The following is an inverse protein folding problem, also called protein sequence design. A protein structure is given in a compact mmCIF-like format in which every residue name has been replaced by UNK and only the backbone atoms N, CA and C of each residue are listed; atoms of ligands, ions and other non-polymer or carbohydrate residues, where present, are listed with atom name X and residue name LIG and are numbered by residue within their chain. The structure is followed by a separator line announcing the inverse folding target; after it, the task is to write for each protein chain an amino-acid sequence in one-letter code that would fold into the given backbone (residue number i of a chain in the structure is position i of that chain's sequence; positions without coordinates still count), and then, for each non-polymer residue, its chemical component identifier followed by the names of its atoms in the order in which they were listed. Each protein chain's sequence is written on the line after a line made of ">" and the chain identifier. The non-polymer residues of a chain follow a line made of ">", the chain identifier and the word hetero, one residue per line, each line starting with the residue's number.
data_IF_056229510162
#
_entry.id   IF_056229510162
#
_cell.length_a   1.000
_cell.length_b   1.000
_cell.length_c   1.000
_cell.angle_alpha   90.00
_cell.angle_beta   90.00
_cell.angle_gamma   90.00
#
_symmetry.space_group_name_H-M   'P 1'
#
loop_
_entity.id
_entity.type
_entity.pdbx_description
1 polymer ?
#
# COMPACT_ATOMS: atom_id res chain seq x y z
N UNK A 1 6.36 18.08 -12.99
CA UNK A 1 7.01 17.92 -11.49
C UNK A 1 5.58 16.87 -10.99
N UNK A 2 6.70 15.57 -10.49
CA UNK A 2 5.18 15.34 -9.53
C UNK A 2 5.82 14.82 -8.27
N UNK A 3 5.53 14.55 -6.96
CA UNK A 3 5.84 14.70 -5.92
C UNK A 3 5.05 13.44 -5.89
N UNK A 4 5.34 12.26 -4.72
CA UNK A 4 4.56 10.94 -4.40
C UNK A 4 5.23 10.68 -3.07
N UNK A 5 4.73 10.29 -1.83
CA UNK A 5 5.15 10.02 -0.57
C UNK A 5 5.91 10.84 0.35
N UNK A 6 5.54 12.03 0.35
CA UNK A 6 5.98 13.08 1.08
C UNK A 6 5.89 12.44 2.18
N UNK A 7 7.33 11.99 3.29
CA UNK A 7 7.32 11.59 4.91
C UNK A 7 8.73 12.33 5.26
N UNK A 8 8.21 12.61 6.77
CA UNK A 8 8.85 13.20 7.40
C UNK A 8 9.35 12.07 8.48
N UNK A 9 11.36 12.14 8.64
CA UNK A 9 12.06 11.01 8.85
C UNK A 9 13.09 11.65 10.16
N UNK A 10 13.68 10.87 10.75
CA UNK A 10 14.44 11.34 11.75
C UNK A 10 15.71 12.20 10.98
N UNK A 11 16.25 11.87 10.48
CA UNK A 11 17.62 12.58 9.71
C UNK A 11 17.05 13.10 8.33
N UNK A 12 15.93 13.41 7.74
CA UNK A 12 14.91 14.34 6.78
C UNK A 12 13.84 14.24 6.15
N UNK A 13 13.55 15.14 5.12
CA UNK A 13 12.61 14.86 4.57
C UNK A 13 12.67 14.45 3.03
N UNK A 14 11.61 13.40 3.38
CA UNK A 14 11.95 12.42 1.81
C UNK A 14 10.56 12.42 0.70
N UNK A 15 10.84 12.26 -0.35
CA UNK A 15 9.50 12.01 -1.26
C UNK A 15 10.19 11.14 -2.60
N UNK A 16 9.55 10.40 -3.09
CA UNK A 16 9.76 10.16 -4.60
C UNK A 16 9.65 11.36 -5.59
N UNK A 17 10.61 11.86 -6.36
CA UNK A 17 10.21 12.89 -7.15
C UNK A 17 10.31 12.50 -8.37
N UNK A 18 9.84 12.92 -9.65
CA UNK A 18 9.93 12.72 -11.00
C UNK A 18 9.71 14.05 -11.85
N UNK A 19 9.86 14.04 -13.42
CA UNK A 19 9.89 15.77 -14.00
C UNK A 19 9.39 14.88 -15.15
N UNK A 20 8.36 15.21 -16.17
CA UNK A 20 8.01 14.94 -16.81
C UNK A 20 7.66 16.29 -18.00
N UNK A 21 8.04 16.44 -19.49
CA UNK A 21 8.02 17.08 -19.85
C UNK A 21 7.34 16.80 -21.37
N UNK A 22 6.75 17.98 -22.25
CA UNK A 22 5.54 17.42 -23.34
C UNK A 22 6.75 17.56 -24.26
N UNK A 23 7.05 16.61 -25.55
CA UNK A 23 8.00 16.75 -26.72
C UNK A 23 7.26 17.57 -27.51
N UNK A 24 7.44 18.43 -28.83
CA UNK A 24 6.90 19.38 -29.85
C UNK A 24 6.12 18.45 -30.32
N UNK A 25 5.70 17.59 -30.40
CA UNK A 25 4.64 16.07 -30.96
C UNK A 25 3.49 15.98 -29.82
N UNK A 26 3.61 16.52 -28.51
CA UNK A 26 2.50 16.26 -28.02
C UNK A 26 2.33 15.16 -26.81
N UNK A 27 3.59 14.32 -26.91
CA UNK A 27 4.00 13.51 -25.77
C UNK A 27 4.69 14.00 -24.85
N UNK A 28 4.13 12.79 -23.75
CA UNK A 28 4.85 13.32 -22.26
C UNK A 28 6.15 11.99 -22.63
N UNK A 29 7.32 12.75 -22.15
CA UNK A 29 8.68 12.13 -22.04
C UNK A 29 9.68 12.33 -20.81
N UNK A 30 9.36 11.30 -19.84
CA UNK A 30 10.33 11.26 -18.49
C UNK A 30 11.98 12.21 -18.56
N UNK A 31 11.73 13.81 -18.27
CA UNK A 31 13.16 14.01 -18.33
C UNK A 31 14.01 13.55 -16.51
N UNK A 32 13.19 12.96 -15.83
CA UNK A 32 13.86 12.27 -14.31
C UNK A 32 12.60 11.04 -14.11
N UNK A 33 13.07 10.35 -14.56
CA UNK A 33 12.14 8.78 -13.29
C UNK A 33 12.35 8.65 -12.20
N UNK A 34 11.08 8.42 -11.87
CA UNK A 34 10.96 8.47 -10.02
C UNK A 34 11.84 7.80 -9.24
N UNK A 35 12.80 8.63 -8.21
CA UNK A 35 13.34 8.50 -7.53
C UNK A 35 12.80 8.94 -6.10
N UNK A 36 13.91 8.15 -5.11
CA UNK A 36 13.70 8.62 -3.54
C UNK A 36 14.47 9.68 -3.19
N UNK A 37 14.64 11.11 -2.70
CA UNK A 37 15.15 12.46 -2.71
C UNK A 37 15.03 12.37 -1.36
N UNK A 38 16.48 13.17 -0.09
CA UNK A 38 16.23 13.99 0.51
C UNK A 38 16.12 14.99 0.37
N UNK A 39 15.18 15.74 0.63
CA UNK A 39 14.94 17.68 0.27
C UNK A 39 15.98 18.43 1.45
N UNK A 40 16.36 17.74 2.99
CA UNK A 40 17.47 18.14 3.42
C UNK A 40 19.10 17.97 3.03
N UNK A 41 18.81 16.98 2.69
CA UNK A 41 20.21 16.87 2.36
C UNK A 41 20.52 17.59 0.85
N UNK A 42 21.74 18.53 1.40
CA UNK A 42 22.24 19.12 0.11
C UNK A 42 23.14 18.90 -0.75
N UNK A 43 23.83 17.63 -0.82
CA UNK A 43 24.46 16.94 -1.51
C UNK A 43 23.01 15.98 -2.85
N UNK A 44 21.94 16.00 -1.87
CA UNK A 44 20.63 15.32 -2.86
C UNK A 44 20.51 16.16 -4.10
N UNK A 45 20.40 17.31 -3.40
CA UNK A 45 19.51 18.38 -3.87
C UNK A 45 20.73 18.78 -5.26
N UNK A 46 22.24 19.28 -4.95
CA UNK A 46 22.83 19.81 -5.94
C UNK A 46 23.20 18.28 -7.05
N UNK A 47 22.94 16.87 -6.92
CA UNK A 47 23.19 16.16 -7.63
C UNK A 47 21.86 16.01 -8.37
N UNK A 48 20.30 16.24 -7.67
CA UNK A 48 19.74 16.14 -8.32
C UNK A 48 19.56 17.56 -9.55
N UNK A 49 19.86 19.01 -9.02
CA UNK A 49 19.95 20.11 -9.66
C UNK A 49 20.80 19.88 -10.81
N UNK A 50 22.10 19.35 -10.91
CA UNK A 50 23.33 18.80 -12.06
C UNK A 50 22.30 18.21 -12.88
N UNK A 51 21.57 17.25 -12.50
CA UNK A 51 20.84 16.05 -13.25
C UNK A 51 19.77 16.53 -14.56
N UNK A 52 18.96 17.69 -13.93
CA UNK A 52 17.90 18.61 -14.13
C UNK A 52 18.47 19.22 -15.37
N UNK A 53 19.62 20.21 -14.95
CA UNK A 53 19.78 21.30 -15.69
C UNK A 53 20.43 20.77 -16.93
N UNK A 54 21.07 19.15 -16.97
CA UNK A 54 21.71 18.46 -18.21
C UNK A 54 20.68 17.70 -18.88
N UNK A 55 19.81 17.88 -18.70
CA UNK A 55 18.64 16.92 -19.40
C UNK A 55 17.65 18.04 -19.64
N UNK A 56 17.36 19.25 -19.29
CA UNK A 56 16.19 19.95 -19.32
C UNK A 56 16.81 21.66 -18.77
N UNK A 57 17.35 22.24 -19.97
CA UNK A 57 17.86 23.45 -19.40
C UNK A 57 16.76 25.11 -20.14
N UNK A 58 15.88 24.50 -20.23
CA UNK A 58 14.87 25.38 -20.73
C UNK A 58 14.55 25.75 -19.09
N UNK A 59 14.59 25.72 -17.90
CA UNK A 59 13.96 25.52 -16.87
C UNK A 59 15.01 26.12 -15.81
N UNK A 60 14.88 27.32 -15.34
CA UNK A 60 15.84 27.48 -13.73
C UNK A 60 15.35 26.32 -12.45
N UNK A 61 16.48 25.53 -12.42
CA UNK A 61 15.91 24.53 -11.87
C UNK A 61 16.32 24.62 -10.21
N UNK A 62 17.34 25.86 -9.71
CA UNK A 62 17.84 26.02 -8.90
C UNK A 62 16.56 26.83 -8.26
N UNK A 63 15.43 27.56 -8.41
CA UNK A 63 14.74 28.05 -8.13
C UNK A 63 13.02 27.39 -7.90
N UNK A 64 13.07 26.57 -9.08
CA UNK A 64 11.95 25.21 -9.14
C UNK A 64 12.18 24.17 -7.31
N UNK A 65 13.37 23.75 -7.73
CA UNK A 65 13.58 23.14 -6.14
C UNK A 65 13.40 23.44 -5.29
N UNK A 66 14.24 24.72 -5.50
CA UNK A 66 13.79 25.72 -3.41
C UNK A 66 12.34 25.86 -3.38
N UNK A 67 11.65 26.31 -4.40
CA UNK A 67 10.02 26.31 -4.25
C UNK A 67 9.11 24.62 -3.78
N UNK A 68 9.72 23.26 -4.46
CA UNK A 68 9.39 22.04 -3.98
C UNK A 68 9.38 22.21 -2.55
N UNK A 69 10.44 22.44 -2.11
CA UNK A 69 11.17 22.12 -0.54
C UNK A 69 10.28 22.94 0.35
N UNK A 70 9.70 24.51 -0.23
CA UNK A 70 8.86 25.52 1.00
C UNK A 70 7.89 24.25 0.30
N UNK A 71 6.77 24.34 -0.48
CA UNK A 71 5.50 23.85 -0.57
C UNK A 71 5.74 22.20 0.30
N UNK A 72 6.74 21.16 -0.08
CA UNK A 72 6.78 19.77 0.59
C UNK A 72 6.67 20.58 2.35
N UNK A 73 7.65 21.30 2.82
CA UNK A 73 7.63 21.59 4.21
C UNK A 73 5.97 22.23 4.75
N UNK A 74 5.66 23.03 3.67
CA UNK A 74 4.32 23.32 4.03
C UNK A 74 3.17 22.31 3.77
N UNK A 75 3.34 21.67 3.31
CA UNK A 75 2.52 20.35 2.98
C UNK A 75 2.72 19.38 4.58
N UNK A 76 3.45 19.51 5.14
CA UNK A 76 4.18 18.48 6.38
C UNK A 76 3.36 19.24 7.38
N UNK A 77 3.66 20.31 7.40
CA UNK A 77 3.19 20.96 8.32
C UNK A 77 1.33 21.37 8.57
N UNK A 78 0.82 21.10 7.58
CA UNK A 78 -0.43 21.19 7.13
C UNK A 78 -0.95 19.91 7.46
N UNK A 79 -0.23 18.86 7.52
CA UNK A 79 -0.81 17.89 7.72
C UNK A 79 -0.65 17.29 9.17
N UNK A 80 0.20 18.18 9.97
CA UNK A 80 0.23 18.23 11.59
C UNK A 80 -0.98 19.04 12.37
N UNK A 81 -1.48 19.57 11.73
CA UNK A 81 -2.61 20.67 12.19
C UNK A 81 -3.68 19.87 12.77
N UNK A 82 -3.92 19.86 14.32
CA UNK A 82 -5.09 19.14 14.15
C UNK A 82 -6.08 19.85 13.88
N UNK A 83 -7.13 19.00 13.77
CA UNK A 83 -8.88 19.11 12.76
C UNK A 83 -9.70 19.21 14.00
N UNK A 84 -10.63 19.93 14.01
CA UNK A 84 -12.04 19.59 14.39
C UNK A 84 -12.72 18.74 13.49
N UNK A 85 -12.86 17.31 14.38
CA UNK A 85 -13.97 16.44 13.84
C UNK A 85 -15.33 16.95 13.55
N UNK A 86 -15.71 17.69 14.47
CA UNK A 86 -17.37 18.04 13.59
C UNK A 86 -17.21 19.18 12.52
N UNK A 87 -15.96 19.15 12.03
CA UNK A 87 -16.09 20.14 10.78
C UNK A 87 -15.45 19.15 9.69
N UNK A 88 -15.16 18.14 9.94
CA UNK A 88 -14.89 17.28 8.77
C UNK A 88 -15.69 16.84 8.03
N UNK A 89 -15.83 16.70 6.41
CA UNK A 89 -16.76 16.12 5.70
C UNK A 89 -17.11 14.63 5.61
N UNK A 90 -17.65 14.22 6.15
CA UNK A 90 -17.67 11.95 6.14
C UNK A 90 -18.74 11.81 5.10
N UNK A 91 -19.34 12.55 3.96
CA UNK A 91 -19.94 11.81 3.14
C UNK A 91 -19.61 11.32 2.30
N UNK A 92 -18.14 10.68 2.24
CA UNK A 92 -17.91 9.65 1.25
C UNK A 92 -18.12 8.65 1.86
N UNK A 93 -18.57 7.47 1.02
CA UNK A 93 -19.35 5.99 1.36
C UNK A 93 -17.68 5.31 1.61
N UNK A 94 -17.35 5.18 3.09
CA UNK A 94 -16.32 3.94 3.48
C UNK A 94 -16.64 2.80 3.00
N UNK A 95 -15.54 2.41 2.26
CA UNK A 95 -15.51 0.94 1.48
C UNK A 95 -14.83 0.22 2.40
N UNK A 96 -15.43 -1.04 2.78
CA UNK A 96 -15.00 -2.27 3.81
C UNK A 96 -14.62 -3.59 3.28
N UNK A 97 -13.56 -4.28 3.47
CA UNK A 97 -13.24 -5.16 3.21
C UNK A 97 -13.99 -6.07 4.08
N UNK A 98 -14.29 -6.25 4.84
CA UNK A 98 -15.14 -6.60 5.89
C UNK A 98 -15.45 -6.04 7.03
N UNK A 99 -17.24 -5.39 7.07
CA UNK A 99 -17.37 -4.43 8.09
C UNK A 99 -17.54 -5.14 9.51
N UNK A 100 -17.70 -4.59 10.43
CA UNK A 100 -16.65 -3.22 11.32
C UNK A 100 -14.98 -2.96 10.99
N UNK A 101 -14.42 -4.40 10.87
CA UNK A 101 -13.29 -5.25 10.76
C UNK A 101 -12.05 -3.93 9.91
N UNK A 102 -12.13 -4.29 8.77
CA UNK A 102 -11.05 -3.58 7.71
C UNK A 102 -11.82 -2.90 6.99
N UNK A 103 -11.76 -1.67 6.92
CA UNK A 103 -11.47 -0.32 6.28
C UNK A 103 -11.09 -0.39 5.38
N UNK A 104 -11.62 -0.31 4.20
CA UNK A 104 -10.59 0.28 2.79
C UNK A 104 -9.63 1.11 2.73
N UNK A 105 -8.67 1.20 2.70
CA UNK A 105 -7.74 2.55 2.57
C UNK A 105 -6.70 2.02 4.14
N UNK A 106 -7.26 2.14 4.83
CA UNK A 106 -6.58 1.88 6.09
C UNK A 106 -5.88 0.32 6.65
N UNK A 107 -5.49 0.06 7.76
CA UNK A 107 -4.26 -0.83 8.55
C UNK A 107 -5.33 -1.38 9.42
N UNK A 108 -5.48 -2.57 9.47
CA UNK A 108 -6.28 -3.62 10.88
C UNK A 108 -4.75 -4.36 10.92
N UNK A 109 -4.66 -4.31 12.36
CA UNK A 109 -3.61 -5.30 12.96
C UNK A 109 -4.41 -5.73 13.82
N UNK A 110 -4.52 -7.08 13.67
CA UNK A 110 -4.67 -8.95 14.68
C UNK A 110 -3.92 -8.80 15.66
N UNK A 111 -3.78 -8.66 16.87
CA UNK A 111 -3.42 -9.09 17.51
C UNK A 111 -3.90 -10.25 18.95
N UNK A 112 -3.36 -10.92 19.32
CA UNK A 112 -3.40 -12.02 20.04
C UNK A 112 -2.31 -13.30 20.25
N UNK A 113 -2.16 -13.84 21.81
CA UNK A 113 -1.62 -14.92 21.56
C UNK A 113 -1.30 -16.02 20.90
N UNK A 114 -0.12 -16.24 20.47
CA UNK A 114 0.27 -17.94 19.56
C UNK A 114 -0.54 -18.89 19.71
N UNK A 115 -1.80 -19.33 18.45
CA UNK A 115 -2.82 -20.79 18.22
C UNK A 115 -3.69 -20.52 18.49
N UNK A 116 -4.16 -19.26 19.11
CA UNK A 116 -6.00 -18.71 19.26
C UNK A 116 -6.48 -18.32 18.40
N UNK A 117 -5.96 -18.76 16.94
CA UNK A 117 -6.39 -18.69 15.17
C UNK A 117 -6.74 -17.94 14.93
N UNK A 118 -5.21 -16.72 14.96
CA UNK A 118 -5.40 -15.65 14.11
C UNK A 118 -5.67 -15.92 12.53
N UNK A 119 -4.82 -16.72 12.09
CA UNK A 119 -4.60 -17.88 10.95
C UNK A 119 -6.22 -17.89 10.00
N UNK A 120 -6.77 -18.70 10.85
CA UNK A 120 -8.30 -18.93 10.76
C UNK A 120 -9.09 -18.18 10.70
N UNK A 121 -9.37 -16.92 11.00
CA UNK A 121 -9.80 -15.92 11.06
C UNK A 121 -9.43 -14.56 9.90
N UNK A 122 -7.99 -14.88 9.79
CA UNK A 122 -7.60 -14.49 8.34
C UNK A 122 -8.28 -14.75 7.25
N UNK A 123 -8.32 -15.85 7.52
CA UNK A 123 -8.77 -17.26 6.28
C UNK A 123 -10.40 -17.02 5.86
N UNK A 124 -10.67 -16.81 7.35
CA UNK A 124 -12.74 -16.71 7.14
C UNK A 124 -12.63 -14.98 6.84
N UNK A 125 -11.72 -14.46 7.02
CA UNK A 125 -11.47 -12.95 5.90
C UNK A 125 -11.29 -12.90 4.68
N UNK A 126 -10.49 -13.97 4.42
CA UNK A 126 -10.34 -14.10 2.79
C UNK A 126 -11.74 -14.53 2.28
N UNK A 127 -12.29 -15.61 2.60
CA UNK A 127 -13.37 -15.78 2.27
C UNK A 127 -14.26 -15.37 2.13
N UNK A 128 -14.40 -14.37 3.05
CA UNK A 128 -15.64 -13.48 3.38
C UNK A 128 -15.67 -12.43 1.70
N UNK A 129 -14.17 -12.06 2.11
CA UNK A 129 -13.89 -10.99 1.28
C UNK A 129 -13.61 -11.09 -0.24
N UNK A 130 -13.35 -12.38 -0.74
CA UNK A 130 -13.49 -12.94 -2.43
C UNK A 130 -14.86 -13.06 -2.53
N UNK A 131 -15.80 -13.54 -2.05
CA UNK A 131 -16.84 -14.59 -2.19
C UNK A 131 -17.97 -13.50 -1.93
N UNK A 132 -18.00 -12.47 -1.31
CA UNK A 132 -19.01 -11.91 -0.74
C UNK A 132 -20.28 -12.43 -0.06
N UNK A 133 -19.82 -13.45 0.55
CA UNK A 133 -20.58 -13.93 1.43
C UNK A 133 -20.39 -14.07 2.93
N UNK A 134 -21.03 -13.79 4.12
CA UNK A 134 -21.01 -13.95 5.30
C UNK A 134 -20.13 -14.92 5.94
N UNK A 135 -19.29 -15.18 6.16
CA UNK A 135 -18.55 -15.71 6.89
C UNK A 135 -18.10 -16.16 8.46
N UNK A 136 -18.11 -14.74 8.61
CA UNK A 136 -17.91 -14.61 10.19
C UNK A 136 -19.25 -13.45 10.70
N UNK A 137 -19.48 -14.89 12.12
CA UNK A 137 -21.19 -13.87 12.61
C UNK A 137 -20.74 -12.60 13.48
N UNK A 138 -21.58 -11.49 13.50
CA UNK A 138 -21.14 -10.11 13.21
C UNK A 138 -20.66 -9.49 11.99
N UNK A 139 -20.23 -9.67 11.62
CA UNK A 139 -19.65 -8.76 10.44
C UNK A 139 -19.85 -8.72 9.05
N UNK A 140 -20.23 -8.08 8.06
CA UNK A 140 -20.39 -8.12 6.74
C UNK A 140 -19.36 -8.25 5.59
N UNK A 141 -20.05 -8.41 4.87
CA UNK A 141 -18.87 -9.12 3.57
C UNK A 141 -19.35 -7.60 2.51
N UNK A 142 -18.13 -7.27 1.90
CA UNK A 142 -17.85 -6.32 1.14
C UNK A 142 -18.77 -6.20 -0.14
N UNK A 143 -19.56 -4.99 -0.20
CA UNK A 143 -20.68 -4.49 -1.67
C UNK A 143 -20.20 -5.64 -2.90
N UNK A 144 -19.16 -5.35 -2.98
CA UNK A 144 -18.36 -6.45 -4.62
C UNK A 144 -17.51 -7.40 -3.92
N UNK A 145 -17.06 -8.66 -4.21
CA UNK A 145 -16.33 -9.54 -3.72
C UNK A 145 -14.87 -8.89 -4.58
N UNK A 146 -14.05 -9.08 -3.67
CA UNK A 146 -12.40 -8.24 -4.05
C UNK A 146 -11.44 -9.24 -4.15
N UNK A 147 -10.16 -9.41 -4.87
CA UNK A 147 -9.41 -10.06 -4.65
C UNK A 147 -8.39 -9.57 -3.70
N UNK A 148 -7.96 -11.17 -3.12
CA UNK A 148 -7.15 -10.83 -1.89
C UNK A 148 -5.61 -11.70 -1.81
N UNK A 149 -4.72 -11.05 -1.67
CA UNK A 149 -3.53 -11.66 -1.73
C UNK A 149 -2.98 -11.83 -0.06
N UNK A 150 -2.44 -13.20 0.39
CA UNK A 150 -1.93 -13.85 1.10
C UNK A 150 -0.63 -13.92 1.28
N UNK A 151 0.31 -13.04 2.34
CA UNK A 151 1.83 -13.57 2.46
C UNK A 151 1.64 -14.00 4.02
N UNK A 152 2.64 -14.96 3.54
CA UNK A 152 2.70 -15.98 4.81
C UNK A 152 3.86 -16.60 4.74
N UNK A 153 4.65 -16.27 6.23
CA UNK A 153 5.99 -16.60 6.26
C UNK A 153 6.22 -18.01 7.16
N UNK A 154 4.90 -18.50 7.91
CA UNK A 154 4.95 -19.82 8.95
C UNK A 154 4.89 -20.88 8.22
N UNK A 155 3.44 -20.82 7.14
CA UNK A 155 3.06 -22.28 6.45
C UNK A 155 3.20 -22.33 5.21
N UNK A 156 2.69 -23.72 4.90
CA UNK A 156 2.57 -24.08 3.23
C UNK A 156 0.73 -23.67 2.49
N UNK A 157 0.66 -23.33 1.12
CA UNK A 157 -0.75 -23.45 0.48
C UNK A 157 -1.21 -24.45 0.48
N UNK A 158 -0.76 -25.38 0.88
CA UNK A 158 -1.41 -26.97 0.83
C UNK A 158 -2.63 -26.71 2.39
N UNK A 159 -1.86 -26.15 3.17
CA UNK A 159 -2.34 -26.01 4.58
C UNK A 159 -3.52 -25.33 4.77
N UNK A 160 -3.31 -24.05 4.30
CA UNK A 160 -4.15 -22.84 3.87
C UNK A 160 -5.09 -22.80 2.95
N UNK A 161 -5.01 -23.93 1.73
CA UNK A 161 -5.69 -24.26 0.39
C UNK A 161 -6.97 -25.30 1.20
N UNK A 162 -6.44 -26.05 2.31
CA UNK A 162 -7.38 -26.84 3.03
C UNK A 162 -8.63 -26.21 3.76
N UNK A 163 -7.82 -25.41 4.89
CA UNK A 163 -8.66 -24.54 5.66
C UNK A 163 -9.28 -23.56 4.83
N UNK A 164 -8.96 -23.01 4.27
CA UNK A 164 -9.83 -21.79 2.78
C UNK A 164 -11.09 -22.51 2.65
N UNK A 165 -11.02 -23.77 2.37
CA UNK A 165 -12.18 -24.85 1.27
C UNK A 165 -13.02 -25.22 2.33
N UNK A 166 -12.53 -25.63 3.61
CA UNK A 166 -13.23 -25.98 5.30
C UNK A 166 -14.19 -24.78 5.51
N UNK A 167 -13.58 -24.05 5.55
CA UNK A 167 -14.24 -22.46 5.89
C UNK A 167 -15.15 -21.96 4.67
N UNK A 168 -14.75 -22.23 3.35
CA UNK A 168 -15.98 -21.92 2.34
C UNK A 168 -17.17 -23.02 2.25
N UNK A 169 -16.90 -24.43 2.82
CA UNK A 169 -17.83 -25.33 2.64
C UNK A 169 -18.71 -25.16 3.96
N UNK A 170 -18.25 -24.52 4.72
CA UNK A 170 -18.95 -24.43 6.32
C UNK A 170 -19.63 -22.86 6.43
N UNK A 171 -19.42 -22.07 5.46
CA UNK A 171 -20.33 -21.38 5.14
C UNK A 171 -21.14 -21.49 3.56
N UNK A 172 -21.45 -22.77 3.02
CA UNK A 172 -21.92 -22.91 2.35
C UNK A 172 -21.76 -22.23 1.04
N UNK A 173 -20.57 -21.94 0.62
CA UNK A 173 -19.95 -21.62 -0.41
C UNK A 173 -19.05 -21.65 -1.10
N UNK A 174 -18.36 -21.14 -1.94
CA UNK A 174 -16.66 -21.57 -3.04
C UNK A 174 -15.91 -20.70 -3.41
N UNK A 175 -14.68 -20.48 -3.12
CA UNK A 175 -13.79 -18.94 -3.24
C UNK A 175 -13.65 -19.36 -5.08
N UNK A 176 -14.18 -18.77 -5.61
CA UNK A 176 -14.26 -18.48 -7.32
C UNK A 176 -12.90 -18.40 -7.48
N UNK A 177 -12.01 -19.37 -8.79
CA UNK A 177 -10.87 -19.09 -9.43
C UNK A 177 -9.95 -17.67 -9.48
N UNK A 178 -8.77 -17.44 -8.89
CA UNK A 178 -8.45 -15.78 -9.31
C UNK A 178 -8.83 -15.14 -8.44
N UNK A 179 -9.72 -15.54 -7.31
CA UNK A 179 -10.06 -14.50 -6.05
C UNK A 179 -8.93 -14.25 -4.91
N UNK A 180 -8.17 -15.78 -4.31
CA UNK A 180 -7.65 -15.60 -3.44
C UNK A 180 -6.03 -16.16 -4.00
N UNK A 181 -5.12 -15.02 -3.86
CA UNK A 181 -3.41 -15.63 -4.48
C UNK A 181 -2.69 -15.88 -2.68
N UNK A 182 -2.03 -16.89 -2.49
CA UNK A 182 -1.17 -17.30 -1.37
C UNK A 182 0.08 -17.19 -2.05
N UNK A 183 0.87 -16.36 -1.40
CA UNK A 183 2.38 -16.48 -1.79
C UNK A 183 3.39 -16.26 -0.61
N UNK A 184 4.10 -17.87 0.09
CA UNK A 184 5.33 -18.13 0.58
C UNK A 184 6.26 -16.75 0.75
N UNK A 185 6.74 -16.53 1.33
CA UNK A 185 7.41 -15.33 1.62
C UNK A 185 8.52 -15.96 2.37
N UNK A 186 9.96 -15.71 2.43
CA UNK A 186 11.24 -16.26 2.44
C UNK A 186 12.15 -15.02 2.97
N UNK A 187 11.83 -13.96 2.19
CA UNK A 187 12.69 -12.69 2.58
C UNK A 187 11.55 -11.80 3.34
N UNK A 188 12.33 -10.98 4.24
CA UNK A 188 11.78 -9.97 4.65
C UNK A 188 10.85 -8.84 3.74
N UNK A 189 9.42 -8.03 4.29
CA UNK A 189 8.58 -7.72 3.51
C UNK A 189 9.20 -6.27 2.38
N UNK A 190 10.14 -5.77 2.90
CA UNK A 190 10.92 -4.53 1.96
C UNK A 190 11.53 -5.07 1.52
N UNK A 191 12.00 -6.60 1.42
CA UNK A 191 12.98 -6.90 0.21
C UNK A 191 12.04 -7.25 -1.20
N UNK A 192 10.88 -7.82 -0.83
CA UNK A 192 9.64 -8.21 -1.96
C UNK A 192 8.93 -6.89 -2.21
N UNK A 193 8.92 -6.05 -1.67
CA UNK A 193 7.68 -4.69 -2.05
C UNK A 193 7.58 -4.32 -3.52
N UNK A 194 8.21 -4.07 -4.08
CA UNK A 194 7.96 -3.97 -5.58
C UNK A 194 7.36 -4.80 -6.33
N UNK A 195 7.66 -6.40 -6.11
CA UNK A 195 7.53 -7.58 -6.52
C UNK A 195 5.64 -7.71 -6.34
N UNK A 196 5.30 -7.47 -4.70
CA UNK A 196 3.93 -7.78 -4.07
C UNK A 196 3.74 -6.04 -4.99
N UNK A 197 4.18 -4.99 -5.04
CA UNK A 197 3.01 -3.95 -5.61
C UNK A 197 2.46 -4.02 -7.18
N UNK A 198 3.69 -4.82 -7.58
CA UNK A 198 3.66 -5.38 -9.07
C UNK A 198 2.48 -6.32 -9.33
N UNK A 199 2.55 -7.68 -8.11
CA UNK A 199 1.45 -8.19 -8.48
C UNK A 199 -0.22 -7.93 -8.01
N UNK A 200 0.25 -7.21 -6.67
CA UNK A 200 -1.34 -6.33 -6.40
C UNK A 200 -2.03 -5.18 -7.55
N UNK A 201 -1.08 -4.95 -8.60
CA UNK A 201 -1.06 -3.94 -9.68
C UNK A 201 -1.53 -4.90 -10.74
N UNK A 202 -1.29 -5.66 -10.91
CA UNK A 202 -1.53 -6.83 -12.03
C UNK A 202 -2.95 -7.77 -11.70
N UNK A 203 -3.34 -8.00 -10.52
CA UNK A 203 -4.38 -8.90 -10.23
C UNK A 203 -5.28 -8.25 -9.44
N UNK A 204 -5.66 -6.61 -9.44
CA UNK A 204 -6.37 -5.68 -8.86
C UNK A 204 -6.57 -6.27 -7.58
N UNK A 205 -5.36 -6.49 -6.88
CA UNK A 205 -5.76 -6.76 -5.26
C UNK A 205 -6.17 -6.01 -4.51
N UNK A 206 -6.89 -6.14 -3.90
CA UNK A 206 -8.12 -4.77 -2.98
C UNK A 206 -7.57 -5.04 -1.35
N UNK A 207 -7.63 -6.24 -0.87
CA UNK A 207 -6.92 -6.76 0.24
C UNK A 207 -5.79 -7.52 0.56
N UNK A 208 -4.76 -7.37 1.43
CA UNK A 208 -3.58 -7.64 1.85
C UNK A 208 -3.82 -8.19 2.81
N UNK A 209 -3.01 -9.47 2.97
CA UNK A 209 -2.58 -9.88 4.83
C UNK A 209 -1.72 -10.59 4.34
N UNK A 210 -1.39 -10.50 6.21
CA UNK A 210 0.25 -10.58 6.23
C UNK A 210 0.36 -11.43 7.30
N UNK A 211 0.93 -12.55 7.67
CA UNK A 211 0.43 -13.93 8.45
C UNK A 211 1.97 -14.17 8.71
N UNK A 212 2.87 -13.83 9.71
CA UNK A 212 2.63 -12.79 10.69
C UNK A 212 3.77 -11.78 10.76
N UNK A 213 3.37 -10.45 11.26
CA UNK A 213 4.07 -9.17 10.61
C UNK A 213 5.37 -9.00 11.72
N UNK A 214 5.52 -9.93 12.83
CA UNK A 214 6.60 -10.07 13.54
C UNK A 214 7.53 -10.73 12.19
N UNK A 215 7.69 -11.65 11.35
CA UNK A 215 8.18 -12.79 10.65
C UNK A 215 8.61 -11.83 9.46
N UNK A 216 7.57 -11.17 8.68
CA UNK A 216 7.66 -9.94 8.10
C UNK A 216 8.65 -8.67 8.12
N UNK A 217 8.64 -8.18 9.32
CA UNK A 217 9.33 -7.59 9.39
C UNK A 217 11.39 -7.52 9.48
N UNK A 218 11.64 -8.89 9.90
CA UNK A 218 13.31 -9.07 9.67
C UNK A 218 13.47 -10.61 8.85
N UNK A 219 12.52 -10.97 8.24
CA UNK A 219 13.00 -12.11 7.27
C UNK A 219 12.84 -13.31 7.68
N UNK A 220 12.75 -14.31 7.52
CA UNK A 220 13.28 -15.93 8.20
C UNK A 220 14.64 -15.99 8.12
#
# INVERSE_FOLDING_TARGET
>A
VQINKLTMQKDGMYSYFSVRSKTSAGKWKWVLEPGRINWYSMSSKTGLRRELDNREKRWDWKTRLAQVVVICAQTIKQSSVAVDLSQVNTSEDIRWCCYPMIEGGEHTVLFAPGGVGKSLLSLGICVQTATGVRVIPGTDPPKEPMNVLYLDWETNAKVHARRMQSIAKGADTTVPEGRVFYWRMEFALEESIEDIRAFIKLNHVRLVIIDSAGLAANGD
#
